data_IF_003707209523
#
_entry.id   IF_003707209523
#
_cell.length_a   1.000
_cell.length_b   1.000
_cell.length_c   1.000
_cell.angle_alpha   90.00
_cell.angle_beta   90.00
_cell.angle_gamma   90.00
#
_symmetry.space_group_name_H-M   'P 1'
#
loop_
_entity.id
_entity.type
_entity.pdbx_description
1 polymer ?
#
# COMPACT_ATOMS: atom_id res chain seq x y z
N UNK A 1 -0.51 -7.01 -1.30
CA UNK A 1 -1.43 -7.16 -2.22
C UNK A 1 -0.39 -8.17 -3.00
N UNK A 2 -1.64 -8.97 -3.65
CA UNK A 2 -1.26 -10.43 -4.93
C UNK A 2 -0.94 -8.88 -6.47
N UNK A 3 -0.66 -10.44 -7.24
CA UNK A 3 -1.13 -10.41 -8.49
C UNK A 3 -2.05 -10.58 -8.93
N UNK A 4 -3.03 -9.32 -10.07
CA UNK A 4 -4.44 -9.30 -9.98
C UNK A 4 -4.68 -10.87 -10.88
N UNK A 5 -4.01 -11.53 -11.56
CA UNK A 5 -3.87 -13.01 -12.25
C UNK A 5 -3.84 -14.22 -11.18
N UNK A 6 -3.15 -13.62 -10.32
CA UNK A 6 -2.99 -15.01 -9.03
C UNK A 6 -4.24 -15.34 -8.50
N UNK A 7 -4.74 -13.56 -7.86
CA UNK A 7 -6.21 -13.81 -7.21
C UNK A 7 -7.33 -14.41 -8.05
N UNK A 8 -7.26 -14.64 -9.74
CA UNK A 8 -8.50 -14.79 -10.70
C UNK A 8 -7.99 -16.38 -10.48
N UNK A 9 -7.03 -16.74 -10.53
CA UNK A 9 -6.69 -18.16 -10.79
C UNK A 9 -6.76 -19.18 -9.62
N UNK A 10 -6.49 -18.39 -8.10
CA UNK A 10 -7.31 -19.01 -7.16
C UNK A 10 -8.31 -18.98 -6.73
N UNK A 11 -9.77 -17.93 -7.60
CA UNK A 11 -10.61 -18.13 -7.50
C UNK A 11 -11.45 -19.38 -8.35
N UNK A 12 -10.56 -19.40 -9.59
CA UNK A 12 -10.74 -20.37 -10.03
C UNK A 12 -10.72 -22.10 -9.57
N UNK A 13 -9.57 -22.07 -9.39
CA UNK A 13 -8.95 -23.34 -8.33
C UNK A 13 -9.82 -23.71 -7.64
N UNK A 14 -10.59 -22.62 -6.44
CA UNK A 14 -11.11 -22.72 -5.64
C UNK A 14 -12.90 -23.19 -5.63
N UNK A 15 -13.24 -22.87 -7.19
CA UNK A 15 -14.65 -22.73 -8.18
C UNK A 15 -15.02 -21.92 -7.15
N UNK A 16 -14.69 -21.23 -6.60
CA UNK A 16 -15.43 -19.74 -6.19
C UNK A 16 -16.21 -19.32 -6.76
N UNK A 17 -18.20 -19.64 -6.31
CA UNK A 17 -18.73 -18.59 -7.68
C UNK A 17 -19.19 -17.43 -7.39
N UNK A 18 -18.58 -16.61 -6.12
CA UNK A 18 -18.69 -15.14 -6.13
C UNK A 18 -16.82 -14.62 -5.37
N UNK A 19 -16.61 -13.60 -5.64
CA UNK A 19 -15.23 -13.22 -5.55
C UNK A 19 -15.63 -11.70 -4.86
N UNK A 20 -14.84 -10.94 -3.53
CA UNK A 20 -14.71 -9.92 -2.88
C UNK A 20 -13.37 -9.49 -3.23
N UNK A 21 -13.05 -8.14 -3.69
CA UNK A 21 -11.64 -7.68 -4.02
C UNK A 21 -12.13 -6.59 -2.60
N UNK A 22 -10.80 -6.64 -1.51
CA UNK A 22 -10.93 -5.82 -0.48
C UNK A 22 -9.92 -4.85 -0.77
N UNK A 23 -9.55 -3.82 -1.32
CA UNK A 23 -8.39 -2.30 -1.20
C UNK A 23 -8.58 -1.44 -1.16
N UNK A 24 -7.66 -0.94 -1.87
CA UNK A 24 -7.40 0.90 -1.72
C UNK A 24 -6.73 1.23 -3.37
N UNK A 25 -7.63 1.66 -4.14
CA UNK A 25 -7.04 2.10 -5.67
C UNK A 25 -6.07 3.29 -5.65
N UNK A 26 -6.02 4.44 -4.49
CA UNK A 26 -5.08 5.11 -4.63
C UNK A 26 -3.87 4.70 -3.49
N UNK A 27 -4.06 3.41 -3.00
CA UNK A 27 -2.50 2.68 -2.72
C UNK A 27 -1.62 2.27 -3.76
N UNK A 28 -0.49 1.94 -2.77
CA UNK A 28 0.53 1.53 -3.90
C UNK A 28 -0.02 -0.06 -4.49
N UNK A 29 0.42 0.16 -5.66
CA UNK A 29 -0.20 -1.51 -6.27
C UNK A 29 0.44 -2.60 -6.05
N UNK A 30 -0.13 -3.95 -6.29
CA UNK A 30 0.88 -4.84 -6.42
C UNK A 30 2.64 -4.56 -7.32
N UNK A 31 3.36 -4.67 -6.83
CA UNK A 31 4.79 -4.95 -7.24
C UNK A 31 5.83 -5.88 -7.62
N UNK A 32 5.33 -6.14 -8.95
CA UNK A 32 6.24 -7.34 -8.96
C UNK A 32 7.52 -7.41 -9.20
N UNK A 33 8.35 -8.06 -8.65
CA UNK A 33 9.70 -8.24 -7.81
C UNK A 33 10.85 -9.21 -8.66
N UNK A 34 10.20 -10.08 -9.13
CA UNK A 34 11.00 -11.73 -9.80
C UNK A 34 10.49 -11.26 -11.45
N UNK A 35 10.12 -10.04 -11.86
CA UNK A 35 9.63 -10.31 -12.89
C UNK A 35 11.05 -10.60 -13.97
N UNK A 36 11.20 -11.53 -14.77
CA UNK A 36 11.88 -12.54 -15.48
C UNK A 36 11.31 -11.78 -17.21
N UNK A 37 10.37 -11.47 -17.40
CA UNK A 37 9.27 -10.86 -18.88
C UNK A 37 8.41 -9.41 -18.28
N UNK A 38 8.45 -9.00 -19.47
CA UNK A 38 7.75 -7.42 -19.93
C UNK A 38 6.18 -8.01 -19.12
N UNK A 39 5.89 -8.07 -18.29
CA UNK A 39 4.21 -8.14 -18.22
C UNK A 39 3.47 -6.63 -18.16
N UNK A 40 2.31 -6.76 -19.12
CA UNK A 40 1.07 -5.44 -18.81
C UNK A 40 0.55 -5.36 -17.80
N UNK A 41 0.83 -4.85 -16.51
CA UNK A 41 -0.44 -4.86 -15.00
C UNK A 41 -1.46 -3.79 -16.12
N UNK A 42 -3.04 -4.45 -15.67
CA UNK A 42 -3.89 -4.30 -15.55
C UNK A 42 -4.37 -4.04 -14.43
N UNK A 43 -5.14 -3.00 -13.82
CA UNK A 43 -5.41 -2.97 -12.54
C UNK A 43 -6.97 -3.23 -12.56
N UNK A 44 -6.75 -3.89 -11.13
CA UNK A 44 -8.34 -4.33 -10.61
C UNK A 44 -9.11 -3.96 -11.54
N UNK A 45 -9.49 -2.37 -11.11
CA UNK A 45 -10.56 -1.61 -11.67
C UNK A 45 -10.61 -1.25 -12.89
N UNK A 46 -9.91 -1.64 -13.82
CA UNK A 46 -10.32 -1.59 -15.60
C UNK A 46 -11.56 -3.33 -15.29
N UNK A 47 -11.21 -4.10 -14.88
CA UNK A 47 -11.57 -5.18 -14.85
C UNK A 47 -13.02 -5.45 -14.01
N UNK A 48 -13.02 -4.72 -12.99
CA UNK A 48 -13.82 -5.32 -12.08
C UNK A 48 -14.76 -3.81 -11.58
N UNK A 49 -16.46 -4.02 -11.19
CA UNK A 49 -16.83 -2.55 -10.52
C UNK A 49 -16.80 -2.69 -9.20
N UNK A 50 -16.20 -1.36 -8.85
CA UNK A 50 -16.48 -1.06 -7.44
C UNK A 50 -18.12 -0.91 -6.69
N UNK A 51 -18.38 -2.05 -5.86
CA UNK A 51 -19.68 -2.08 -6.09
C UNK A 51 -20.04 -1.23 -4.37
N UNK A 52 -18.42 -1.06 -3.78
CA UNK A 52 -19.21 -0.47 -2.53
C UNK A 52 -17.46 0.26 -2.23
N UNK A 53 -18.18 1.95 -1.90
CA UNK A 53 -16.87 2.77 -1.49
C UNK A 53 -16.56 2.59 0.25
N UNK A 54 -15.61 2.69 1.12
CA UNK A 54 -15.77 2.97 2.39
C UNK A 54 -15.25 4.50 2.88
N UNK A 55 -15.91 5.30 3.23
CA UNK A 55 -15.41 6.04 3.18
C UNK A 55 -14.92 6.96 4.82
N UNK A 56 -15.39 6.21 5.52
CA UNK A 56 -15.04 6.42 7.27
C UNK A 56 -13.55 6.16 7.27
N UNK A 57 -12.72 6.93 8.08
CA UNK A 57 -11.20 6.37 8.72
C UNK A 57 -11.18 6.77 10.00
N UNK A 58 -11.19 5.32 10.45
CA UNK A 58 -11.23 5.19 11.95
C UNK A 58 -9.74 5.93 12.58
N UNK A 59 -8.74 5.56 11.53
CA UNK A 59 -7.19 5.56 12.02
C UNK A 59 -6.72 6.97 11.85
N UNK A 60 -6.78 7.72 10.94
CA UNK A 60 -6.59 9.08 10.48
C UNK A 60 -7.15 10.18 11.11
N UNK A 61 -6.38 11.45 11.64
CA UNK A 61 -6.81 12.56 11.90
C UNK A 61 -7.16 13.55 11.11
N UNK A 62 -8.06 14.53 11.71
CA UNK A 62 -9.40 15.57 10.53
C UNK A 62 -8.25 15.87 9.38
N UNK A 63 -6.82 16.74 9.46
CA UNK A 63 -5.88 17.54 8.67
C UNK A 63 -5.76 16.32 8.16
N UNK A 64 -5.00 14.97 7.79
CA UNK A 64 -5.03 13.84 7.12
C UNK A 64 -6.22 13.30 6.32
N UNK A 65 -7.14 13.27 7.22
CA UNK A 65 -8.20 13.06 6.07
C UNK A 65 -8.96 13.98 5.45
N UNK A 66 -8.88 15.48 5.76
CA UNK A 66 -8.47 16.32 4.55
C UNK A 66 -7.64 16.39 3.45
N UNK A 67 -6.78 16.35 3.99
CA UNK A 67 -5.61 16.08 2.76
C UNK A 67 -6.02 14.91 1.63
N UNK A 68 -6.97 13.45 2.35
CA UNK A 68 -6.85 12.70 1.47
C UNK A 68 -8.15 13.06 0.33
N UNK A 69 -9.05 14.01 1.14
CA UNK A 69 -10.62 14.19 0.01
C UNK A 69 -9.82 14.70 -1.70
N UNK A 70 -8.43 14.67 -1.50
CA UNK A 70 -8.31 15.32 -3.01
C UNK A 70 -8.45 13.86 -3.50
N UNK A 71 -8.19 12.85 -3.06
CA UNK A 71 -7.74 11.34 -3.85
C UNK A 71 -9.56 10.79 -3.78
N UNK A 72 -9.80 10.88 -2.60
CA UNK A 72 -11.70 10.12 -2.63
C UNK A 72 -12.64 11.24 -2.56
N UNK A 73 -14.32 10.38 -2.82
CA UNK A 73 -15.36 11.18 -3.04
C UNK A 73 -15.80 12.19 -1.63
N UNK A 74 -15.10 11.57 -0.53
CA UNK A 74 -15.02 12.26 1.15
C UNK A 74 -14.86 11.36 1.61
N UNK A 75 -14.24 11.85 2.52
CA UNK A 75 -13.06 10.65 3.61
C UNK A 75 -13.44 11.28 4.82
N UNK A 76 -14.15 10.53 6.29
CA UNK A 76 -14.48 11.10 7.07
C UNK A 76 -13.93 10.69 8.30
N UNK A 77 -13.40 11.15 8.73
CA UNK A 77 -12.38 10.57 10.26
C UNK A 77 -13.27 10.70 11.60
N UNK A 78 -13.29 9.71 12.73
CA UNK A 78 -13.72 9.46 13.66
C UNK A 78 -13.05 10.17 14.83
N UNK A 79 -11.36 10.54 14.37
CA UNK A 79 -10.22 10.78 15.35
C UNK A 79 -10.73 12.38 16.03
N UNK A 80 -10.90 12.77 16.82
CA UNK A 80 -10.69 14.49 17.57
C UNK A 80 -9.05 15.03 17.49
N UNK A 81 -9.01 15.85 16.39
CA UNK A 81 -7.91 16.42 16.34
C UNK A 81 -7.21 16.97 14.73
N UNK A 82 -7.18 18.04 14.96
CA UNK A 82 -7.34 19.32 13.86
C UNK A 82 -5.89 19.23 13.32
N UNK A 83 -4.53 18.90 14.09
CA UNK A 83 -3.02 19.38 13.42
C UNK A 83 -2.44 18.14 14.07
N UNK A 84 -2.15 17.13 13.14
CA UNK A 84 -1.08 15.81 13.26
C UNK A 84 0.05 15.82 12.54
N UNK A 85 0.41 16.49 11.42
CA UNK A 85 1.85 16.58 10.60
C UNK A 85 2.36 17.93 10.79
N UNK A 86 3.79 17.37 11.34
CA UNK A 86 4.76 18.59 11.19
C UNK A 86 5.84 18.47 9.93
N UNK A 87 6.24 19.23 9.39
CA UNK A 87 7.13 18.89 8.35
C UNK A 87 8.29 19.53 8.88
N UNK A 88 9.30 19.08 9.09
CA UNK A 88 10.91 18.98 9.41
C UNK A 88 11.93 19.05 8.06
N UNK A 89 12.37 20.10 8.08
CA UNK A 89 13.45 19.68 7.00
C UNK A 89 14.45 18.31 6.99
N UNK A 90 14.66 17.91 5.69
CA UNK A 90 15.91 17.19 6.07
C UNK A 90 16.82 17.19 6.57
N UNK A 91 17.56 16.60 7.74
CA UNK A 91 18.44 16.52 8.72
C UNK A 91 19.23 15.22 9.01
N UNK A 92 20.27 15.34 7.51
CA UNK A 92 21.55 13.66 8.46
C UNK A 92 21.51 13.86 9.84
N UNK A 93 21.68 14.36 10.30
CA UNK A 93 22.41 14.67 12.17
C UNK A 93 21.46 14.19 12.82
N UNK A 94 19.56 14.39 12.44
CA UNK A 94 18.79 13.77 13.40
C UNK A 94 18.42 12.59 12.79
N UNK A 95 19.10 11.59 11.49
CA UNK A 95 18.57 10.51 11.17
C UNK A 95 19.48 9.28 11.46
N UNK A 96 19.64 9.44 13.01
CA UNK A 96 20.79 8.26 13.00
C UNK A 96 19.87 7.01 13.14
N UNK A 97 19.84 6.16 11.91
CA UNK A 97 19.24 4.98 12.09
C UNK A 97 20.52 4.39 12.88
N UNK A 98 20.83 4.05 14.61
CA UNK A 98 21.08 3.05 15.43
C UNK A 98 21.48 2.01 14.34
N UNK A 99 22.23 0.78 13.84
CA UNK A 99 22.17 -0.35 13.30
C UNK A 99 22.15 -1.46 14.27
N UNK A 100 21.67 -1.14 15.65
CA UNK A 100 21.90 -2.02 16.90
C UNK A 100 20.57 -3.25 16.77
N UNK A 101 19.16 -2.91 15.86
CA UNK A 101 18.28 -3.29 15.89
C UNK A 101 18.34 -4.23 14.70
N UNK A 102 19.26 -4.03 13.62
CA UNK A 102 19.16 -5.17 12.48
C UNK A 102 19.92 -6.47 13.03
N UNK A 103 19.10 -7.28 13.33
CA UNK A 103 19.45 -8.73 13.08
C UNK A 103 20.59 -9.26 12.41
N UNK A 104 21.82 -9.76 12.34
CA UNK A 104 23.04 -9.68 11.54
C UNK A 104 22.59 -11.21 10.99
N UNK A 105 22.07 -10.84 9.34
CA UNK A 105 21.56 -11.76 8.47
C UNK A 105 23.01 -12.51 7.30
N UNK A 106 23.11 -13.32 7.26
CA UNK A 106 24.41 -13.75 6.58
C UNK A 106 25.07 -13.61 5.16
N UNK A 107 25.39 -11.92 4.84
CA UNK A 107 25.76 -11.80 3.24
C UNK A 107 26.99 -11.08 3.76
N UNK A 108 28.27 -11.84 4.32
CA UNK A 108 29.30 -11.44 3.61
C UNK A 108 29.53 -10.92 2.92
N UNK A 109 29.63 -9.19 2.19
CA UNK A 109 29.87 -8.99 0.72
C UNK A 109 31.25 -9.34 0.62
N UNK A 110 31.66 -10.58 -0.20
CA UNK A 110 33.46 -10.50 -0.76
C UNK A 110 33.90 -9.23 -1.40
N UNK A 111 34.70 -9.14 -1.19
CA UNK A 111 35.37 -7.48 -1.92
C UNK A 111 36.11 -8.72 -2.91
N UNK A 112 35.54 -8.16 -4.10
CA UNK A 112 36.34 -8.08 -5.71
C UNK A 112 37.57 -7.40 -5.13
N UNK A 113 38.60 -7.92 -5.91
CA UNK A 113 39.50 -7.64 -6.22
C UNK A 113 40.20 -6.88 -7.68
#
# INVERSE_FOLDING_TARGET
MNHFGAIITAALLAKAKELLLIGDINQISHIDRHNVFPMSYEKPNTVTIVSRELLLSYRNPMDVAYALNKNYSGLYPTQEGSRSLTMDGYDRNKFHITTANALPGPHKLEKQS
#
